data_IF_592101947761
#
_entry.id   IF_592101947761
#
_cell.length_a   1.000
_cell.length_b   1.000
_cell.length_c   1.000
_cell.angle_alpha   90.00
_cell.angle_beta   90.00
_cell.angle_gamma   90.00
#
_symmetry.space_group_name_H-M   'P 1'
#
loop_
_entity.id
_entity.type
_entity.pdbx_description
1 polymer ?
#
# COMPACT_ATOMS: atom_id res chain seq x y z
N UNK A 1 35.92 84.73 11.53
CA UNK A 1 36.03 83.87 12.46
C UNK A 1 34.56 83.50 13.25
N UNK A 2 34.84 81.95 13.86
CA UNK A 2 33.89 81.49 14.16
C UNK A 2 32.32 80.97 13.55
N UNK A 3 31.78 79.99 13.53
CA UNK A 3 31.70 78.46 13.97
C UNK A 3 31.14 77.43 13.64
N UNK A 4 32.49 76.49 13.88
CA UNK A 4 31.73 75.14 13.55
C UNK A 4 30.61 74.26 13.88
N UNK A 5 29.56 74.34 13.39
CA UNK A 5 28.69 72.86 14.03
C UNK A 5 28.11 71.81 12.87
N UNK A 6 28.74 71.11 12.85
CA UNK A 6 28.25 69.65 12.20
C UNK A 6 27.26 68.50 13.31
N UNK A 7 26.11 69.39 12.95
CA UNK A 7 24.94 68.33 13.70
C UNK A 7 25.22 66.94 12.69
N UNK A 8 25.55 65.96 13.88
CA UNK A 8 25.66 64.41 13.28
C UNK A 8 24.03 63.88 13.58
N UNK A 9 23.30 63.64 13.36
CA UNK A 9 22.04 63.07 13.15
C UNK A 9 22.01 61.70 13.08
N UNK A 10 21.83 61.27 14.22
CA UNK A 10 21.65 59.65 14.88
C UNK A 10 20.72 59.28 13.69
N UNK A 11 20.92 58.26 12.76
CA UNK A 11 20.74 56.62 11.96
C UNK A 11 19.79 56.07 13.43
N UNK A 12 18.80 55.96 13.82
CA UNK A 12 18.07 55.32 14.82
C UNK A 12 17.37 54.31 13.50
N UNK A 13 17.84 52.89 13.26
CA UNK A 13 17.22 51.78 12.75
C UNK A 13 16.02 50.97 13.77
N UNK A 14 14.62 52.14 14.12
CA UNK A 14 13.95 51.25 14.85
C UNK A 14 13.45 50.33 14.50
N UNK A 15 13.59 48.79 14.90
CA UNK A 15 12.98 48.18 14.73
C UNK A 15 11.71 47.71 14.32
N UNK A 16 12.01 46.83 13.58
CA UNK A 16 10.75 45.66 13.08
C UNK A 16 11.48 44.99 12.09
N UNK A 17 12.76 43.79 12.36
CA UNK A 17 12.46 42.97 11.71
C UNK A 17 11.15 42.05 11.95
N UNK A 18 10.58 41.81 10.96
CA UNK A 18 9.29 40.93 10.48
C UNK A 18 10.25 39.21 10.00
N UNK A 19 10.61 39.02 11.30
CA UNK A 19 11.44 37.69 10.75
C UNK A 19 10.27 36.67 10.60
N UNK A 20 10.01 36.63 9.29
CA UNK A 20 9.15 35.79 8.35
C UNK A 20 9.49 34.40 8.83
N UNK A 21 9.57 34.09 10.30
CA UNK A 21 9.28 32.27 10.34
C UNK A 21 8.79 31.31 9.21
N UNK A 22 8.69 31.61 8.08
CA UNK A 22 8.32 30.46 7.02
C UNK A 22 8.69 29.57 7.36
N UNK A 23 9.06 28.86 8.54
CA UNK A 23 10.36 27.50 8.95
C UNK A 23 9.36 27.04 9.37
N UNK A 24 8.85 25.72 8.86
CA UNK A 24 8.50 24.36 8.90
C UNK A 24 7.56 24.09 8.10
N UNK A 25 7.59 23.79 6.59
CA UNK A 25 6.76 22.63 6.42
C UNK A 25 6.62 21.24 6.86
N UNK A 26 5.32 21.16 8.01
CA UNK A 26 4.90 20.04 8.28
C UNK A 26 5.47 19.03 7.42
N UNK A 27 5.98 18.16 8.51
CA UNK A 27 6.47 16.82 7.91
C UNK A 27 5.33 16.04 7.89
N UNK A 28 4.31 16.01 6.99
CA UNK A 28 3.07 15.59 6.47
C UNK A 28 3.36 13.73 6.49
N UNK A 29 3.32 13.13 7.96
CA UNK A 29 3.33 11.79 7.78
C UNK A 29 2.29 11.48 6.96
N UNK A 30 2.52 11.07 6.01
CA UNK A 30 1.57 10.09 5.16
C UNK A 30 1.55 9.03 5.77
N UNK A 31 0.26 9.01 7.06
CA UNK A 31 -0.33 7.53 7.21
C UNK A 31 -1.07 7.02 6.20
N UNK A 32 -1.19 5.59 5.43
CA UNK A 32 -2.25 5.21 4.84
C UNK A 32 -3.22 4.52 5.60
N UNK A 33 -4.34 4.35 5.79
CA UNK A 33 -5.64 4.00 6.48
C UNK A 33 -5.84 2.71 5.55
N UNK A 34 -6.12 1.50 6.04
CA UNK A 34 -6.44 0.28 5.65
C UNK A 34 -7.36 -0.32 5.70
N UNK A 35 -7.97 -1.02 5.51
CA UNK A 35 -9.25 -2.07 6.11
C UNK A 35 -8.50 -3.48 6.00
N UNK A 36 -8.65 -4.11 7.43
CA UNK A 36 -7.93 -5.62 6.65
C UNK A 36 -9.37 -6.28 7.35
N UNK A 37 -8.78 -7.25 6.50
CA UNK A 37 -9.58 -9.14 6.08
C UNK A 37 -10.47 -9.12 8.07
N UNK A 38 -10.20 -8.78 8.84
CA UNK A 38 -10.60 -9.00 10.17
C UNK A 38 -11.66 -7.81 10.60
N UNK A 39 -12.12 -6.89 9.49
CA UNK A 39 -12.93 -5.42 10.11
C UNK A 39 -11.72 -4.53 10.79
N UNK A 40 -10.54 -4.53 11.27
CA UNK A 40 -9.81 -3.83 11.90
C UNK A 40 -9.14 -2.53 10.93
N UNK A 41 -9.17 -1.05 11.26
CA UNK A 41 -8.64 -0.27 10.95
C UNK A 41 -7.55 0.19 11.09
N UNK A 42 -6.31 -0.42 10.28
CA UNK A 42 -4.57 0.15 10.58
C UNK A 42 -4.33 0.72 9.71
N UNK A 43 -3.60 1.89 10.52
CA UNK A 43 -2.65 3.33 9.67
C UNK A 43 -1.44 2.86 9.62
N UNK A 44 -0.70 2.74 8.72
CA UNK A 44 0.19 2.26 8.21
C UNK A 44 1.02 3.66 7.67
N UNK A 45 2.65 3.32 7.58
CA UNK A 45 3.53 4.68 6.59
C UNK A 45 3.52 3.92 5.93
N UNK A 46 4.36 4.65 4.50
CA UNK A 46 4.11 3.94 3.35
C UNK A 46 5.11 2.67 3.06
N UNK A 47 6.08 2.60 3.91
CA UNK A 47 7.27 1.33 4.35
C UNK A 47 6.16 0.43 4.51
N UNK A 48 5.95 0.58 5.80
CA UNK A 48 5.14 -0.82 6.72
C UNK A 48 4.12 -0.50 5.11
N UNK A 49 2.96 -0.37 4.45
CA UNK A 49 2.28 -0.31 3.41
C UNK A 49 2.62 -1.37 2.02
N UNK A 50 4.41 -1.11 1.57
CA UNK A 50 5.04 -1.38 0.38
C UNK A 50 5.18 -3.13 1.03
N UNK A 51 5.70 -3.07 2.68
CA UNK A 51 5.66 -5.11 2.80
C UNK A 51 4.45 -5.42 3.12
N UNK A 52 3.45 -4.76 3.46
CA UNK A 52 2.38 -5.39 3.32
C UNK A 52 1.73 -5.73 2.03
N UNK A 53 1.69 -5.00 0.77
CA UNK A 53 1.65 -5.33 -0.59
C UNK A 53 2.65 -6.41 -0.71
N UNK A 54 3.57 -6.09 -0.41
CA UNK A 54 4.78 -7.80 -0.74
C UNK A 54 4.51 -8.84 -0.14
N UNK A 55 3.56 -8.70 0.99
CA UNK A 55 3.61 -9.85 2.17
C UNK A 55 1.73 -10.67 1.27
N UNK A 56 0.85 -9.53 1.00
CA UNK A 56 -0.23 -10.21 0.91
C UNK A 56 0.33 -11.14 -0.60
N UNK A 57 1.07 -10.23 -1.70
CA UNK A 57 1.71 -10.92 -3.00
C UNK A 57 2.08 -12.08 -3.32
N UNK A 58 3.22 -12.42 -1.92
CA UNK A 58 3.69 -13.36 -1.36
C UNK A 58 2.72 -15.13 -0.91
N UNK A 59 1.86 -14.20 0.08
CA UNK A 59 0.57 -15.71 0.15
C UNK A 59 0.06 -15.52 -0.65
N UNK A 60 -0.48 -15.41 -1.66
CA UNK A 60 -1.26 -15.16 -2.93
C UNK A 60 -0.77 -16.27 -3.77
N UNK A 61 0.61 -15.90 -3.88
CA UNK A 61 1.00 -16.81 -4.69
C UNK A 61 1.95 -17.99 -4.56
N UNK A 62 1.71 -18.77 -2.85
CA UNK A 62 2.13 -19.51 -2.27
C UNK A 62 0.64 -20.53 -2.14
N UNK A 63 -0.73 -19.63 -2.65
CA UNK A 63 -1.88 -20.55 -2.05
C UNK A 63 -2.13 -20.64 -3.82
N UNK A 64 -2.14 -20.26 -5.05
CA UNK A 64 -1.66 -20.18 -6.14
C UNK A 64 -0.80 -21.82 -6.64
N UNK A 65 0.59 -21.82 -5.97
CA UNK A 65 1.10 -23.06 -6.31
C UNK A 65 0.23 -24.35 -5.17
N UNK A 66 -0.02 -23.76 -4.23
CA UNK A 66 -0.91 -25.08 -3.88
C UNK A 66 -1.88 -25.75 -4.68
N UNK A 67 -2.97 -25.18 -4.72
CA UNK A 67 -3.96 -25.28 -5.71
C UNK A 67 -3.18 -25.96 -7.16
N UNK A 68 -2.28 -25.02 -7.53
CA UNK A 68 -1.28 -26.31 -9.08
C UNK A 68 -1.00 -27.26 -8.47
N UNK A 69 -0.44 -27.69 -7.40
CA UNK A 69 0.20 -28.78 -7.19
C UNK A 69 -0.74 -29.72 -6.90
N UNK A 70 -1.97 -29.32 -6.40
CA UNK A 70 -3.27 -30.50 -6.22
C UNK A 70 -3.68 -30.90 -7.19
N UNK A 71 -4.21 -29.66 -8.20
CA UNK A 71 -4.50 -30.57 -9.67
C UNK A 71 -3.52 -30.87 -10.35
N UNK A 72 -2.41 -31.02 -10.40
CA UNK A 72 -1.42 -31.88 -10.66
C UNK A 72 -1.28 -33.47 -10.52
N UNK A 73 -1.69 -33.22 -9.12
CA UNK A 73 -1.15 -34.67 -8.25
C UNK A 73 -2.33 -35.58 -7.92
N UNK A 74 -3.44 -34.42 -8.54
CA UNK A 74 -5.04 -35.79 -8.86
C UNK A 74 -5.14 -37.15 -9.93
N UNK A 75 -4.05 -37.19 -10.17
CA UNK A 75 -3.53 -38.54 -10.60
C UNK A 75 -3.98 -39.71 -9.42
N UNK A 76 -4.52 -39.29 -8.51
CA UNK A 76 -4.63 -40.28 -7.22
C UNK A 76 -5.03 -40.05 -6.28
N UNK A 77 -6.09 -38.89 -6.38
CA UNK A 77 -7.12 -38.41 -4.75
C UNK A 77 -8.40 -37.84 -5.11
N UNK A 78 -9.11 -39.26 -4.07
CA UNK A 78 -10.06 -39.09 -3.53
C UNK A 78 -10.58 -38.24 -2.71
N UNK A 79 -9.71 -36.87 -2.71
CA UNK A 79 -9.67 -36.02 -1.32
C UNK A 79 -10.20 -35.01 -1.18
N UNK A 80 -11.58 -34.52 -2.11
CA UNK A 80 -12.44 -33.38 -2.11
C UNK A 80 -13.59 -34.31 -3.36
N UNK A 81 -14.81 -33.79 -2.44
CA UNK A 81 -15.78 -34.56 -3.05
C UNK A 81 -16.25 -33.55 -3.97
N UNK A 82 -17.10 -33.43 -4.85
CA UNK A 82 -17.79 -32.76 -6.13
C UNK A 82 -18.23 -31.41 -5.53
N UNK A 83 -18.79 -31.29 -4.63
CA UNK A 83 -19.19 -29.82 -3.93
C UNK A 83 -18.34 -29.00 -3.31
N UNK A 84 -17.12 -29.76 -2.42
CA UNK A 84 -15.57 -29.19 -2.09
C UNK A 84 -15.00 -28.96 -3.49
N UNK A 85 -14.64 -29.66 -3.89
CA UNK A 85 -13.88 -28.98 -5.47
C UNK A 85 -14.81 -27.89 -6.54
N UNK A 86 -16.48 -27.62 -6.48
CA UNK A 86 -16.67 -26.86 -7.07
C UNK A 86 -16.65 -25.49 -6.22
N UNK A 87 -16.71 -25.01 -5.12
CA UNK A 87 -16.81 -24.20 -4.38
C UNK A 87 -15.21 -23.58 -4.24
N UNK A 88 -14.44 -24.91 -3.83
CA UNK A 88 -12.78 -24.32 -4.42
C UNK A 88 -12.21 -23.41 -5.43
N UNK A 89 -13.17 -24.25 -6.86
CA UNK A 89 -12.87 -23.64 -7.99
C UNK A 89 -13.18 -22.46 -8.31
N UNK A 90 -14.65 -22.18 -7.38
CA UNK A 90 -15.51 -20.76 -7.39
C UNK A 90 -14.85 -19.40 -6.52
N UNK A 91 -13.94 -20.01 -5.61
CA UNK A 91 -13.33 -18.61 -4.70
C UNK A 91 -12.18 -18.69 -5.08
N UNK A 92 -11.31 -19.69 -5.68
CA UNK A 92 -10.25 -19.72 -6.65
C UNK A 92 -10.21 -18.39 -7.54
N UNK A 93 -11.64 -18.77 -8.73
CA UNK A 93 -11.92 -17.74 -9.54
C UNK A 93 -12.06 -16.66 -8.81
N UNK A 94 -12.97 -16.20 -7.88
CA UNK A 94 -12.96 -14.71 -7.53
C UNK A 94 -12.28 -14.56 -6.65
N UNK A 95 -10.74 -15.37 -6.33
CA UNK A 95 -9.36 -14.75 -5.75
C UNK A 95 -8.50 -13.93 -7.18
N UNK A 96 -8.26 -14.48 -8.09
CA UNK A 96 -7.87 -13.90 -9.24
C UNK A 96 -8.46 -13.07 -9.93
N UNK A 97 -9.59 -12.66 -9.79
CA UNK A 97 -10.12 -11.72 -10.19
C UNK A 97 -9.91 -10.27 -9.15
N UNK A 98 -10.33 -10.47 -7.91
CA UNK A 98 -10.06 -9.61 -6.83
C UNK A 98 -8.32 -9.45 -6.66
N UNK A 99 -7.67 -10.69 -6.94
CA UNK A 99 -6.03 -9.64 -6.65
C UNK A 99 -5.75 -9.32 -8.30
N UNK A 100 -6.38 -9.10 -9.28
CA UNK A 100 -6.11 -8.57 -10.63
C UNK A 100 -5.27 -6.72 -10.69
N UNK A 101 -5.67 -5.98 -9.64
CA UNK A 101 -5.15 -4.78 -9.68
C UNK A 101 -4.03 -5.03 -9.00
N UNK A 102 -3.94 -6.00 -8.00
CA UNK A 102 -2.48 -6.62 -7.22
C UNK A 102 -1.44 -6.56 -8.41
N UNK A 103 -1.46 -7.60 -9.01
CA UNK A 103 -0.89 -8.42 -10.14
C UNK A 103 -0.29 -7.62 -10.99
N UNK A 104 -1.56 -6.91 -11.54
CA UNK A 104 -1.40 -5.79 -12.44
C UNK A 104 -0.02 -4.49 -12.55
N UNK A 105 -0.17 -4.18 -10.70
CA UNK A 105 0.53 -2.87 -10.03
C UNK A 105 1.84 -3.36 -9.60
N UNK A 106 2.30 -4.88 -9.19
CA UNK A 106 3.55 -5.42 -9.23
C UNK A 106 4.14 -5.90 -10.33
N UNK A 107 3.20 -6.69 -11.63
CA UNK A 107 4.24 -6.99 -12.88
C UNK A 107 4.68 -5.76 -13.38
N UNK A 108 3.86 -4.03 -13.44
CA UNK A 108 4.53 -3.19 -13.49
C UNK A 108 5.74 -2.57 -13.15
N UNK A 109 5.33 -2.27 -11.68
CA UNK A 109 6.97 -2.22 -10.66
C UNK A 109 7.94 -3.23 -11.21
N UNK A 110 7.56 -4.33 -11.52
CA UNK A 110 8.80 -5.33 -11.76
C UNK A 110 9.62 -5.19 -12.86
N UNK A 111 9.23 -4.60 -14.07
CA UNK A 111 9.37 -3.91 -15.86
C UNK A 111 9.79 -2.84 -15.13
N UNK A 112 10.11 -2.52 -14.41
CA UNK A 112 10.77 -0.50 -13.91
C UNK A 112 10.16 0.01 -14.61
N UNK A 113 8.30 0.04 -14.97
CA UNK A 113 6.96 0.99 -15.17
C UNK A 113 7.28 1.95 -14.20
N UNK A 114 7.04 3.20 -14.38
CA UNK A 114 6.38 4.19 -13.14
C UNK A 114 4.84 3.94 -13.26
N UNK A 115 4.71 3.23 -11.82
CA UNK A 115 3.07 3.17 -12.04
C UNK A 115 2.36 4.30 -11.33
N UNK A 116 1.44 4.49 -11.66
CA UNK A 116 0.32 5.95 -12.20
C UNK A 116 0.04 5.92 -10.63
N UNK A 117 -0.05 7.33 -10.14
CA UNK A 117 -0.51 7.91 -8.67
C UNK A 117 -2.08 6.68 -8.18
N UNK A 118 -2.90 6.85 -9.28
CA UNK A 118 -4.02 6.02 -9.16
C UNK A 118 -4.02 4.86 -9.20
N UNK A 119 -2.95 3.83 -9.46
CA UNK A 119 -2.80 2.79 -9.72
C UNK A 119 -2.23 2.73 -8.19
N UNK A 120 -1.52 3.40 -7.51
CA UNK A 120 -0.89 3.19 -6.09
C UNK A 120 -2.25 3.58 -5.34
N UNK A 121 -3.10 3.96 -5.42
CA UNK A 121 -4.35 4.57 -4.68
C UNK A 121 -5.03 3.39 -4.69
N UNK A 122 -5.70 2.67 -5.63
CA UNK A 122 -6.32 1.27 -5.65
C UNK A 122 -5.88 0.08 -4.89
N UNK A 123 -4.44 0.43 -4.30
CA UNK A 123 -3.90 -0.84 -3.66
C UNK A 123 -4.10 -0.70 -2.11
N UNK A 124 -4.81 0.36 -1.50
CA UNK A 124 -5.47 0.85 -0.24
C UNK A 124 -6.17 -0.36 -0.21
N UNK A 125 -7.21 -0.42 -1.13
CA UNK A 125 -8.24 -1.10 -0.56
C UNK A 125 -8.11 -2.51 -1.71
N UNK A 126 -7.58 -2.75 -2.80
CA UNK A 126 -7.37 -3.89 -3.50
C UNK A 126 -6.30 -4.86 -2.47
N UNK A 127 -5.48 -4.28 -1.64
CA UNK A 127 -4.50 -5.22 -0.80
C UNK A 127 -5.32 -6.34 0.16
N UNK A 128 -5.75 -5.55 0.62
CA UNK A 128 -6.60 -6.59 1.72
C UNK A 128 -7.89 -7.10 1.65
N UNK A 129 -8.56 -6.61 0.01
CA UNK A 129 -9.65 -7.49 -0.70
C UNK A 129 -9.21 -9.04 -0.66
N UNK A 130 -8.02 -8.37 -1.55
CA UNK A 130 -6.54 -9.21 -2.10
C UNK A 130 -6.30 -10.91 -1.27
N UNK A 131 -5.98 -10.07 0.01
CA UNK A 131 -5.79 -11.00 0.89
C UNK A 131 -7.03 -11.72 1.94
N UNK A 132 -7.91 -11.53 2.33
CA UNK A 132 -9.37 -12.08 2.35
C UNK A 132 -9.68 -12.84 1.80
N UNK A 133 -9.46 -12.83 -0.07
CA UNK A 133 -9.88 -13.67 -0.72
C UNK A 133 -9.33 -14.65 -0.90
N UNK A 134 -7.29 -14.62 -0.66
CA UNK A 134 -6.60 -15.75 -0.76
C UNK A 134 -6.81 -16.34 0.59
N UNK A 135 -7.40 -15.95 2.01
CA UNK A 135 -8.11 -17.06 3.14
C UNK A 135 -9.29 -17.60 2.85
N UNK A 136 -9.90 -17.33 1.68
CA UNK A 136 -11.41 -18.02 1.63
C UNK A 136 -10.65 -19.45 0.91
N UNK A 137 -9.33 -19.46 0.09
CA UNK A 137 -9.17 -20.38 -0.64
C UNK A 137 -8.70 -21.17 0.09
N UNK A 138 -7.44 -20.65 1.02
CA UNK A 138 -6.80 -21.59 2.21
C UNK A 138 -7.69 -22.34 2.98
N UNK A 139 -8.53 -21.75 3.50
CA UNK A 139 -9.62 -22.03 4.40
C UNK A 139 -10.29 -23.18 3.50
N UNK A 140 -10.03 -23.66 2.73
CA UNK A 140 -10.62 -25.09 1.20
C UNK A 140 -10.05 -26.09 0.82
N UNK A 141 -8.60 -25.48 1.16
CA UNK A 141 -7.47 -26.23 0.66
C UNK A 141 -7.24 -27.80 1.84
N UNK A 142 -6.70 -28.93 1.44
CA UNK A 142 -6.67 -29.79 2.36
C UNK A 142 -5.78 -29.75 3.33
#
# INVERSE_FOLDING_TARGET
MNRKNRGAGRVRPNGRILAVLCGLPLLGCSLITVHTPGGDTRRMNPREFSEYVEQVFRYHNQIVNEIIDLTNSSGDTDELDEEESAELAKEEARMIQVCASLNEIVSESMTGQDTDFRAKLRLIDAVPECEAATRRVEDLLP
#
